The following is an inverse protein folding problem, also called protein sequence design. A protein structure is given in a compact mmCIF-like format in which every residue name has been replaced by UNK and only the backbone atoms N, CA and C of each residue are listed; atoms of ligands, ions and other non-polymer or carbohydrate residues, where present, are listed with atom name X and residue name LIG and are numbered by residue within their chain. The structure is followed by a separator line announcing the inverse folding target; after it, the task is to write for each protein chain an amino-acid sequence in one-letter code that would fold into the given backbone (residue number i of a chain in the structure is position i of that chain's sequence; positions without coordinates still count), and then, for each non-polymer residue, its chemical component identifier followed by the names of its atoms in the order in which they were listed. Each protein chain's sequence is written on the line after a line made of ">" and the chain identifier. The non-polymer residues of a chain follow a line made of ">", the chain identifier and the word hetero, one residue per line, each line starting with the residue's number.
data_IF_566669472342
#
_entry.id   IF_566669472342
#
_cell.length_a   1.000
_cell.length_b   1.000
_cell.length_c   1.000
_cell.angle_alpha   90.00
_cell.angle_beta   90.00
_cell.angle_gamma   90.00
#
_symmetry.space_group_name_H-M   'P 1'
#
loop_
_entity.id
_entity.type
_entity.pdbx_description
1 polymer ?
#
# COMPACT_ATOMS: atom_id res chain seq x y z
N UNK A 1 -41.91 -46.82 -27.01
CA UNK A 1 -41.41 -45.27 -27.07
C UNK A 1 -40.68 -44.58 -26.26
N UNK A 2 -39.57 -43.96 -26.60
CA UNK A 2 -38.84 -43.59 -25.74
C UNK A 2 -38.65 -42.35 -25.83
N UNK A 3 -39.42 -41.60 -24.43
CA UNK A 3 -39.43 -40.14 -24.49
C UNK A 3 -37.62 -39.86 -24.23
N UNK A 4 -37.44 -39.03 -24.67
CA UNK A 4 -36.62 -38.30 -24.13
C UNK A 4 -36.73 -37.41 -23.26
N UNK A 5 -36.24 -37.12 -22.46
CA UNK A 5 -36.46 -35.71 -21.41
C UNK A 5 -35.20 -35.32 -21.44
N UNK A 6 -34.60 -35.09 -21.65
CA UNK A 6 -33.34 -34.06 -21.86
C UNK A 6 -33.49 -32.83 -21.12
N UNK A 7 -33.18 -33.09 -19.66
CA UNK A 7 -33.34 -32.29 -18.78
C UNK A 7 -32.14 -31.29 -18.78
N UNK A 8 -32.24 -30.09 -19.71
CA UNK A 8 -31.31 -28.97 -19.53
C UNK A 8 -31.81 -28.52 -18.16
N UNK A 9 -30.36 -28.84 -17.00
CA UNK A 9 -29.92 -28.13 -15.92
C UNK A 9 -29.39 -26.88 -16.41
N UNK A 10 -30.19 -26.03 -16.17
CA UNK A 10 -29.97 -24.78 -16.54
C UNK A 10 -28.71 -24.23 -15.39
N UNK A 11 -27.54 -24.42 -15.40
CA UNK A 11 -26.43 -24.06 -14.43
C UNK A 11 -27.07 -22.68 -14.30
N UNK A 12 -27.72 -22.21 -13.77
CA UNK A 12 -27.66 -20.50 -12.85
C UNK A 12 -26.62 -20.76 -12.39
N UNK A 13 -25.52 -20.10 -13.06
CA UNK A 13 -24.26 -19.25 -12.39
C UNK A 13 -24.86 -18.36 -11.80
N UNK A 14 -25.15 -17.99 -10.49
CA UNK A 14 -25.29 -16.82 -10.26
C UNK A 14 -23.96 -16.11 -9.65
N UNK A 15 -23.78 -15.29 -10.47
CA UNK A 15 -22.17 -14.59 -10.16
C UNK A 15 -22.88 -13.47 -9.35
N UNK A 16 -22.50 -13.68 -7.91
CA UNK A 16 -22.56 -12.30 -7.45
C UNK A 16 -20.70 -11.76 -7.35
N UNK A 17 -21.48 -10.49 -8.45
CA UNK A 17 -20.40 -9.94 -8.22
C UNK A 17 -20.47 -8.80 -6.98
N UNK A 18 -19.71 -8.89 -5.85
CA UNK A 18 -19.81 -8.00 -5.04
C UNK A 18 -19.88 -6.90 -5.38
N UNK A 19 -20.50 -5.65 -4.30
CA UNK A 19 -20.55 -4.21 -5.12
C UNK A 19 -18.92 -4.19 -4.54
N UNK A 20 -18.23 -3.52 -6.13
CA UNK A 20 -17.12 -2.80 -5.53
C UNK A 20 -17.36 -1.61 -4.97
N UNK A 21 -17.16 -1.67 -3.50
CA UNK A 21 -16.87 -0.79 -2.36
C UNK A 21 -15.57 0.05 -2.55
N UNK A 22 -15.78 1.29 -2.79
CA UNK A 22 -14.52 2.08 -3.23
C UNK A 22 -13.59 2.59 -2.03
N UNK A 23 -12.97 1.39 -1.42
CA UNK A 23 -12.03 0.92 -0.52
C UNK A 23 -10.49 1.33 -1.15
N UNK A 24 -9.95 1.81 -0.20
CA UNK A 24 -8.79 2.35 -0.23
C UNK A 24 -7.56 0.73 -0.49
N UNK A 25 -6.86 0.63 -1.69
CA UNK A 25 -6.45 -0.93 -1.41
C UNK A 25 -4.83 -0.49 -1.70
N UNK A 26 -3.98 -1.05 -0.39
CA UNK A 26 -2.83 -1.21 -0.40
C UNK A 26 -2.22 -2.24 -0.80
N UNK A 27 -1.07 -2.17 -1.50
CA UNK A 27 -0.42 -3.40 -1.99
C UNK A 27 0.95 -3.42 -1.99
N UNK A 28 2.09 -3.88 -0.53
CA UNK A 28 2.80 -3.60 -0.50
C UNK A 28 4.07 -4.41 -1.56
N UNK A 29 3.06 -4.98 -2.23
CA UNK A 29 4.01 -6.35 -3.31
C UNK A 29 4.63 -5.68 -4.25
N UNK A 30 6.27 -5.57 -4.92
CA UNK A 30 7.12 -4.87 -5.45
C UNK A 30 8.40 -5.20 -5.24
N UNK A 31 9.50 -4.88 -5.85
CA UNK A 31 10.61 -5.05 -5.72
C UNK A 31 11.30 -3.86 -4.60
N UNK A 32 10.92 -2.79 -4.69
CA UNK A 32 11.12 -1.97 -3.48
C UNK A 32 12.51 -1.20 -3.69
N UNK A 33 12.85 -0.76 -2.82
CA UNK A 33 14.06 0.01 -3.05
C UNK A 33 15.13 -0.74 -2.01
N UNK A 34 15.09 -1.85 -1.94
CA UNK A 34 16.17 -2.98 -0.75
C UNK A 34 16.20 -2.63 0.63
N UNK A 35 14.81 -2.25 0.88
CA UNK A 35 15.22 -2.14 2.68
C UNK A 35 15.07 -3.34 2.98
N UNK A 36 16.12 -3.52 4.55
CA UNK A 36 16.20 -4.34 5.11
C UNK A 36 15.12 -4.67 6.22
N UNK A 37 14.91 -5.50 7.38
CA UNK A 37 14.03 -5.58 7.74
C UNK A 37 14.18 -4.90 9.09
N UNK A 38 15.44 -4.82 9.67
CA UNK A 38 16.23 -3.65 10.61
C UNK A 38 16.04 -2.33 10.01
N UNK A 39 15.77 -2.03 8.73
CA UNK A 39 16.06 -0.69 8.43
C UNK A 39 14.43 -0.54 8.09
N UNK A 40 13.60 -1.36 7.97
CA UNK A 40 11.98 -0.82 8.04
C UNK A 40 11.71 -1.00 9.43
N UNK A 41 11.79 -1.62 10.48
CA UNK A 41 11.91 -1.27 12.26
C UNK A 41 12.52 -0.01 12.44
N UNK A 42 13.60 0.53 11.76
CA UNK A 42 13.84 1.78 12.11
C UNK A 42 12.58 2.73 11.57
N UNK A 43 12.69 2.20 10.38
CA UNK A 43 11.03 3.73 9.89
C UNK A 43 10.07 4.07 10.59
N UNK A 44 9.65 1.98 11.04
CA UNK A 44 8.17 2.43 11.31
C UNK A 44 7.97 2.85 13.27
N UNK A 45 9.52 2.64 13.41
CA UNK A 45 9.89 3.25 15.09
C UNK A 45 9.88 4.95 15.00
N UNK A 46 10.60 5.75 13.71
CA UNK A 46 10.81 6.90 13.58
C UNK A 46 9.93 7.41 13.24
N UNK A 47 8.85 7.31 12.51
CA UNK A 47 7.99 7.54 11.37
C UNK A 47 6.49 7.13 11.95
N UNK A 48 6.35 5.92 12.81
CA UNK A 48 5.21 5.77 13.32
C UNK A 48 4.64 6.21 14.26
N UNK A 49 5.07 7.38 14.80
CA UNK A 49 4.56 8.20 15.68
C UNK A 49 3.67 9.28 14.84
N UNK A 50 4.30 9.65 14.13
CA UNK A 50 3.43 10.86 13.11
C UNK A 50 1.95 10.99 13.00
N UNK A 51 1.17 11.82 12.54
CA UNK A 51 -0.84 11.70 12.81
C UNK A 51 -0.50 10.88 11.21
N UNK A 52 -1.80 9.69 11.08
CA UNK A 52 -1.92 9.08 9.72
C UNK A 52 -2.32 10.11 8.89
N UNK A 53 -2.65 10.44 7.55
CA UNK A 53 -3.45 10.96 6.56
C UNK A 53 -4.10 9.78 5.75
N UNK A 54 -5.78 10.69 5.94
CA UNK A 54 -6.95 9.78 5.36
C UNK A 54 -5.96 9.88 3.40
N UNK A 55 -6.49 9.09 3.15
CA UNK A 55 -6.15 8.77 1.54
C UNK A 55 -7.70 8.74 1.16
N UNK A 56 -8.12 9.20 -0.17
CA UNK A 56 -9.38 9.36 -0.98
C UNK A 56 -10.27 8.13 -0.82
N UNK A 57 -11.05 7.88 -0.56
CA UNK A 57 -11.70 6.29 -1.24
C UNK A 57 -11.43 5.98 -2.50
N UNK A 58 -11.38 4.90 -3.03
CA UNK A 58 -11.09 4.42 -4.48
C UNK A 58 -9.75 4.25 -4.76
N UNK A 59 -8.92 4.78 -3.94
CA UNK A 59 -7.54 5.22 -4.61
C UNK A 59 -6.67 3.89 -3.71
N UNK A 60 -5.69 3.63 -5.15
CA UNK A 60 -5.24 2.30 -5.01
C UNK A 60 -3.20 3.04 -4.61
N UNK A 61 -3.14 2.23 -3.61
CA UNK A 61 -1.52 2.68 -2.92
C UNK A 61 -0.83 1.56 -3.45
N UNK A 62 0.40 1.69 -4.49
CA UNK A 62 1.10 0.22 -4.62
C UNK A 62 2.30 0.88 -5.40
N UNK A 63 3.18 0.33 -4.84
CA UNK A 63 4.85 0.31 -5.23
C UNK A 63 5.13 0.60 -6.61
N UNK A 64 5.10 1.51 -7.05
CA UNK A 64 5.44 2.65 -8.88
C UNK A 64 4.34 3.20 -8.88
N UNK A 65 3.71 3.32 -8.54
CA UNK A 65 1.83 4.48 -8.44
C UNK A 65 2.51 5.41 -7.78
N UNK A 66 1.48 6.52 -8.46
CA UNK A 66 1.79 7.64 -8.10
C UNK A 66 1.02 7.88 -6.88
N UNK A 67 1.04 8.90 -5.48
CA UNK A 67 0.28 9.28 -4.77
C UNK A 67 -0.53 9.86 -5.28
N UNK A 68 -1.84 9.77 -4.22
CA UNK A 68 -3.24 10.73 -4.68
C UNK A 68 -2.07 12.15 -4.20
N UNK A 69 -3.13 13.53 -4.97
CA UNK A 69 -2.46 14.58 -4.84
C UNK A 69 -2.59 15.15 -3.77
N UNK A 70 -3.89 14.77 -2.86
CA UNK A 70 -3.84 15.56 -1.18
C UNK A 70 -3.14 14.80 -0.12
N UNK A 71 -2.61 14.02 -0.33
CA UNK A 71 -1.17 13.15 0.47
C UNK A 71 -0.12 14.03 0.61
N UNK A 72 -0.02 14.48 1.84
CA UNK A 72 1.41 15.11 2.27
C UNK A 72 2.45 14.58 2.33
N UNK A 73 3.57 14.78 1.97
CA UNK A 73 4.83 14.12 2.07
C UNK A 73 5.79 14.69 2.74
N UNK A 74 6.01 14.11 3.92
CA UNK A 74 6.57 14.50 5.33
C UNK A 74 8.02 14.06 5.06
N UNK A 75 8.95 14.81 5.59
CA UNK A 75 10.44 14.58 5.30
C UNK A 75 10.86 13.43 6.55
N UNK A 76 11.83 13.26 6.06
CA UNK A 76 12.42 11.72 7.14
C UNK A 76 13.22 12.80 8.24
N UNK A 77 13.39 11.84 9.46
CA UNK A 77 14.02 12.30 10.35
C UNK A 77 15.52 12.49 9.86
N UNK A 78 16.66 13.07 10.33
CA UNK A 78 17.79 12.89 10.19
C UNK A 78 18.44 12.09 10.71
N UNK A 79 18.19 11.35 11.46
CA UNK A 79 18.77 10.35 12.48
C UNK A 79 18.73 9.28 11.39
N UNK A 80 17.25 9.38 11.39
CA UNK A 80 16.49 8.05 9.80
C UNK A 80 17.49 8.18 8.09
N UNK A 81 17.90 9.31 8.12
CA UNK A 81 18.52 9.28 6.72
C UNK A 81 19.91 8.63 7.03
N UNK A 82 20.69 9.22 8.46
CA UNK A 82 22.14 9.18 8.12
C UNK A 82 21.71 7.00 8.53
N UNK A 83 21.43 6.57 9.39
CA UNK A 83 21.14 5.70 9.60
C UNK A 83 20.54 4.67 7.96
N UNK A 84 19.86 5.06 7.58
CA UNK A 84 19.73 4.90 6.15
C UNK A 84 19.94 5.20 4.74
N UNK A 85 21.09 5.60 4.39
CA UNK A 85 21.29 6.35 3.41
C UNK A 85 20.62 6.44 1.50
N UNK A 86 20.12 5.13 2.22
CA UNK A 86 18.80 4.96 0.77
C UNK A 86 17.73 5.88 0.55
N UNK A 87 17.12 6.44 2.00
CA UNK A 87 16.26 7.31 2.18
C UNK A 87 16.49 8.79 2.11
N UNK A 88 17.71 9.35 2.05
CA UNK A 88 18.39 10.83 1.60
C UNK A 88 17.36 11.51 0.88
N UNK A 89 17.11 11.14 -0.14
CA UNK A 89 16.09 11.87 -1.08
C UNK A 89 14.45 11.66 -1.20
N UNK A 90 14.42 10.71 -0.62
CA UNK A 90 12.96 10.41 -0.09
C UNK A 90 12.31 10.64 0.59
N UNK A 91 10.79 10.73 0.94
CA UNK A 91 9.88 11.33 1.91
C UNK A 91 9.08 10.32 2.04
N UNK A 92 8.14 10.34 3.48
CA UNK A 92 7.23 9.52 3.89
C UNK A 92 5.93 9.95 3.86
N UNK A 93 4.71 9.39 3.95
CA UNK A 93 3.25 9.36 4.47
C UNK A 93 3.33 7.87 5.12
N UNK A 94 2.59 8.47 6.19
CA UNK A 94 2.04 7.49 7.22
C UNK A 94 0.36 7.37 6.84
N UNK A 95 -0.15 6.06 6.73
CA UNK A 95 -1.62 5.52 6.10
C UNK A 95 -1.91 5.53 7.67
N UNK A 96 -3.62 5.30 7.94
CA UNK A 96 -4.31 5.24 9.07
C UNK A 96 -4.45 3.75 9.45
N UNK A 97 -3.88 2.78 8.59
CA UNK A 97 -3.40 1.23 8.90
C UNK A 97 -1.68 1.40 9.21
N UNK A 98 -1.40 2.07 10.05
CA UNK A 98 0.17 2.28 9.69
C UNK A 98 0.87 1.76 9.36
N UNK A 99 0.57 1.99 7.83
CA UNK A 99 1.32 1.81 6.60
C UNK A 99 2.29 2.67 6.51
N UNK A 100 3.46 2.69 6.01
CA UNK A 100 4.15 3.91 5.66
C UNK A 100 4.80 4.05 4.38
N UNK A 101 4.71 5.00 3.51
CA UNK A 101 4.81 4.92 2.23
C UNK A 101 6.24 5.98 2.48
N UNK A 102 7.34 5.21 1.41
CA UNK A 102 8.41 5.79 0.93
C UNK A 102 8.29 6.56 -0.27
N UNK A 103 8.23 7.60 -0.40
CA UNK A 103 7.87 8.39 -1.53
C UNK A 103 9.10 8.63 -2.43
N UNK A 104 9.27 8.58 -3.99
CA UNK A 104 9.92 9.93 -4.68
C UNK A 104 9.44 10.96 -4.65
N UNK A 105 9.96 12.14 -4.10
CA UNK A 105 8.85 13.67 -4.29
C UNK A 105 9.31 14.05 -5.42
N UNK A 106 10.16 14.07 -5.75
CA UNK A 106 10.55 14.16 -7.73
C UNK A 106 9.13 13.70 -8.50
N UNK A 107 9.00 12.27 -8.27
CA UNK A 107 7.82 11.86 -9.02
C UNK A 107 6.65 11.71 -8.50
N UNK A 108 6.38 11.94 -6.83
CA UNK A 108 5.56 11.72 -6.45
C UNK A 108 5.29 10.26 -6.38
N UNK A 109 6.02 9.75 -6.29
CA UNK A 109 5.72 8.08 -6.84
C UNK A 109 6.44 7.26 -5.79
N UNK A 110 5.52 6.17 -5.05
CA UNK A 110 5.93 5.13 -4.20
C UNK A 110 6.72 4.23 -4.31
N UNK A 111 7.49 3.98 -3.90
CA UNK A 111 9.55 3.33 -3.93
C UNK A 111 9.03 2.04 -3.15
N UNK A 112 8.41 2.49 -2.25
CA UNK A 112 8.72 1.25 -1.15
C UNK A 112 7.52 1.45 0.23
N UNK A 113 6.77 0.24 0.73
CA UNK A 113 5.92 0.32 1.63
C UNK A 113 6.54 -0.79 2.53
N UNK A 114 6.21 0.23 3.77
CA UNK A 114 6.50 -0.15 4.84
C UNK A 114 5.04 -0.90 6.13
N UNK A 115 4.97 -2.29 6.10
CA UNK A 115 3.58 -2.44 6.66
C UNK A 115 4.12 -2.83 8.35
N UNK A 116 3.02 -2.34 9.09
CA UNK A 116 2.94 -2.43 10.72
C UNK A 116 3.84 -4.11 10.46
N UNK A 117 3.51 -5.18 10.09
CA UNK A 117 4.02 -6.62 10.40
C UNK A 117 5.94 -6.33 10.42
N UNK A 118 6.02 -5.61 8.96
CA UNK A 118 7.19 -5.71 8.71
C UNK A 118 8.11 -4.64 9.96
N UNK A 119 7.61 -3.48 10.05
CA UNK A 119 7.85 -3.00 11.88
C UNK A 119 8.34 -2.95 13.00
N UNK A 120 7.56 -4.48 13.02
CA UNK A 120 7.31 -4.89 14.27
C UNK A 120 7.85 -6.12 14.91
N UNK A 121 8.47 -6.44 13.51
CA UNK A 121 9.61 -7.94 13.95
C UNK A 121 10.52 -7.83 14.94
#
# INVERSE_FOLDING_TARGET
>A
MLYWRSACVACILAQLAGPALAQTSINPTGPGIGLTEDHKRTIYREVGSQPPQKVPEGEQIAIGKEVPGNLMLNELPIELKDQVGLLRDFKTAKLPDNNILIVDPAKRQVVDIVTKDEGTR
#
